data_IF_565940650537
#
_entry.id   IF_565940650537
#
_cell.length_a   1.000
_cell.length_b   1.000
_cell.length_c   1.000
_cell.angle_alpha   90.00
_cell.angle_beta   90.00
_cell.angle_gamma   90.00
#
_symmetry.space_group_name_H-M   'P 1'
#
loop_
_entity.id
_entity.type
_entity.pdbx_description
1 polymer ?
#
# COMPACT_ATOMS: atom_id res chain seq x y z
N UNK A 1 26.51 49.85 -45.83
CA UNK A 1 27.59 50.06 -47.13
C UNK A 1 28.52 51.74 -45.91
N UNK A 2 29.78 51.16 -46.17
CA UNK A 2 30.82 52.44 -45.90
C UNK A 2 31.33 52.61 -44.53
N UNK A 3 32.02 51.97 -43.74
CA UNK A 3 33.09 52.45 -43.16
C UNK A 3 33.57 53.99 -43.51
N UNK A 4 33.86 54.75 -42.07
CA UNK A 4 35.26 55.72 -42.18
C UNK A 4 36.06 55.11 -40.60
N UNK A 5 37.13 55.02 -40.87
CA UNK A 5 38.62 54.94 -39.55
C UNK A 5 38.69 56.59 -39.84
N UNK A 6 39.12 57.07 -38.28
CA UNK A 6 39.80 57.75 -38.33
C UNK A 6 40.84 57.33 -36.50
N UNK A 7 42.27 56.99 -36.88
CA UNK A 7 42.81 57.00 -35.67
C UNK A 7 43.87 58.25 -35.44
N UNK A 8 44.10 59.17 -34.47
CA UNK A 8 45.23 59.75 -33.74
C UNK A 8 45.21 60.13 -32.59
N UNK A 9 45.48 60.94 -31.51
CA UNK A 9 47.43 60.58 -31.18
C UNK A 9 47.33 61.13 -29.65
N UNK A 10 48.18 60.83 -29.28
CA UNK A 10 48.78 61.37 -28.08
C UNK A 10 48.29 61.86 -26.70
N UNK A 11 49.36 61.18 -25.51
CA UNK A 11 50.19 61.39 -24.28
C UNK A 11 49.55 62.18 -23.37
N UNK A 12 50.36 62.23 -22.38
CA UNK A 12 50.41 62.25 -20.81
C UNK A 12 49.59 62.97 -20.17
N UNK A 13 49.40 62.60 -19.00
CA UNK A 13 49.68 62.83 -17.88
C UNK A 13 49.68 62.21 -16.32
N UNK A 14 50.54 61.89 -15.83
CA UNK A 14 50.94 61.43 -14.21
C UNK A 14 50.45 62.67 -13.05
N UNK A 15 49.88 61.40 -12.36
CA UNK A 15 49.35 62.41 -11.19
C UNK A 15 48.96 61.43 -10.02
N UNK A 16 49.86 61.01 -8.92
CA UNK A 16 49.34 61.46 -7.82
C UNK A 16 48.46 60.23 -7.06
N UNK A 17 48.90 59.56 -6.30
CA UNK A 17 48.30 58.39 -5.03
C UNK A 17 47.37 59.38 -4.69
N UNK A 18 45.98 58.72 -3.95
CA UNK A 18 45.08 58.90 -2.80
C UNK A 18 44.56 57.41 -2.71
N UNK A 19 45.03 56.91 -1.86
CA UNK A 19 44.17 56.08 -0.90
C UNK A 19 43.07 56.57 -0.40
N UNK A 20 41.84 56.13 -0.93
CA UNK A 20 40.70 56.11 -0.18
C UNK A 20 40.24 54.93 0.29
N UNK A 21 40.11 54.92 1.48
CA UNK A 21 39.53 53.41 2.52
C UNK A 21 38.42 54.05 3.53
N UNK A 22 37.24 54.10 2.85
CA UNK A 22 36.09 54.15 3.92
C UNK A 22 35.33 53.00 4.69
N UNK A 23 35.57 52.12 5.21
CA UNK A 23 35.26 50.98 6.17
C UNK A 23 33.77 50.90 5.74
N UNK A 24 33.63 50.16 5.13
CA UNK A 24 32.52 49.73 4.46
C UNK A 24 31.73 48.60 5.54
N UNK A 25 30.61 48.98 6.31
CA UNK A 25 30.07 48.08 7.41
C UNK A 25 29.88 46.42 7.22
N UNK A 26 30.53 45.74 8.40
CA UNK A 26 30.35 44.76 8.52
C UNK A 26 29.24 44.61 8.99
N UNK A 27 27.77 44.97 8.01
CA UNK A 27 26.77 43.69 7.93
C UNK A 27 26.94 42.31 7.63
N UNK A 28 27.04 41.15 9.05
CA UNK A 28 27.12 40.14 8.65
C UNK A 28 26.52 39.43 8.13
N UNK A 29 26.98 39.31 6.89
CA UNK A 29 26.13 38.47 5.50
C UNK A 29 26.14 37.16 6.12
N UNK A 30 24.87 36.59 6.47
CA UNK A 30 24.50 35.63 7.01
C UNK A 30 24.03 34.55 6.05
N UNK A 31 24.97 34.17 5.21
CA UNK A 31 25.19 33.56 4.11
C UNK A 31 24.48 32.23 4.67
N UNK A 32 23.42 32.53 4.74
CA UNK A 32 22.96 30.46 5.11
C UNK A 32 23.32 30.06 3.39
N UNK A 33 24.43 29.28 4.06
CA UNK A 33 25.01 27.94 3.16
C UNK A 33 23.61 26.94 3.26
N UNK A 34 23.39 26.99 1.50
CA UNK A 34 22.03 26.14 1.24
C UNK A 34 22.60 24.76 2.15
N UNK A 35 21.06 24.32 2.81
CA UNK A 35 21.58 23.11 4.07
C UNK A 35 21.56 22.24 2.66
N UNK A 36 22.63 21.72 2.57
CA UNK A 36 23.83 20.44 1.69
C UNK A 36 22.68 19.26 1.88
N UNK A 37 21.56 19.00 2.94
CA UNK A 37 20.84 17.72 2.71
C UNK A 37 19.41 17.78 2.67
N UNK A 38 19.34 16.69 1.38
CA UNK A 38 18.31 16.94 0.58
C UNK A 38 17.03 17.00 0.80
N UNK A 39 15.87 17.51 0.36
CA UNK A 39 14.36 17.12 0.89
C UNK A 39 14.38 15.64 1.49
N UNK A 40 14.58 14.94 0.54
CA UNK A 40 14.13 13.84 0.49
C UNK A 40 15.04 12.79 2.16
N UNK A 41 16.12 13.07 2.53
CA UNK A 41 16.84 13.35 3.78
C UNK A 41 16.18 13.59 4.89
N UNK A 42 16.06 15.39 4.68
CA UNK A 42 14.85 15.56 5.50
C UNK A 42 13.76 14.97 5.81
N UNK A 43 13.24 14.69 4.80
CA UNK A 43 11.70 13.83 4.66
C UNK A 43 11.96 12.66 5.65
N UNK A 44 13.03 12.05 5.92
CA UNK A 44 13.37 10.93 6.48
C UNK A 44 13.77 11.02 7.92
N UNK A 45 14.34 11.97 8.22
CA UNK A 45 14.43 12.50 9.35
C UNK A 45 13.63 12.51 10.13
N UNK A 46 12.37 13.55 9.54
CA UNK A 46 11.06 13.92 10.14
C UNK A 46 10.22 12.30 10.03
N UNK A 47 10.45 11.36 9.02
CA UNK A 47 9.56 9.91 9.61
C UNK A 47 10.35 9.38 10.75
N UNK A 48 11.69 9.34 10.75
CA UNK A 48 12.12 8.76 12.28
C UNK A 48 12.02 9.75 13.19
N UNK A 49 11.61 10.59 13.26
CA UNK A 49 11.38 11.55 14.68
C UNK A 49 9.88 10.57 14.89
N UNK A 50 8.87 10.66 14.09
CA UNK A 50 7.72 10.15 14.12
C UNK A 50 7.64 8.44 14.06
N UNK A 51 8.41 7.99 14.21
CA UNK A 51 8.66 6.53 14.81
C UNK A 51 9.22 6.74 16.30
N UNK A 52 10.10 7.81 16.75
CA UNK A 52 10.52 7.66 18.15
C UNK A 52 9.54 8.29 18.60
N UNK A 53 8.49 9.43 18.31
CA UNK A 53 7.47 9.55 19.04
C UNK A 53 6.53 8.75 18.70
N UNK A 54 6.02 7.81 18.51
CA UNK A 54 4.94 6.84 18.39
C UNK A 54 5.20 5.97 19.23
N UNK A 55 7.06 5.41 19.31
CA UNK A 55 7.52 4.43 20.39
C UNK A 55 7.49 5.08 21.81
N UNK A 56 7.18 6.37 22.05
CA UNK A 56 6.52 7.11 22.89
C UNK A 56 5.63 7.18 23.77
N UNK A 57 4.47 6.31 22.52
CA UNK A 57 3.14 7.07 22.70
C UNK A 57 2.66 8.18 22.45
N UNK A 58 3.69 9.16 21.66
CA UNK A 58 3.44 10.58 21.98
C UNK A 58 2.50 10.82 20.21
N UNK A 59 1.46 10.05 20.09
CA UNK A 59 0.26 9.94 19.19
C UNK A 59 0.54 11.49 17.95
N UNK A 60 0.32 12.64 18.90
CA UNK A 60 0.29 14.08 18.50
C UNK A 60 1.42 14.61 17.67
N UNK A 61 2.56 14.18 18.35
CA UNK A 61 3.64 14.43 17.94
C UNK A 61 3.84 13.52 17.02
N UNK A 62 3.84 12.45 16.89
CA UNK A 62 4.27 11.63 15.74
C UNK A 62 3.47 11.52 14.17
N UNK A 63 2.08 11.98 14.41
CA UNK A 63 1.60 12.61 13.37
C UNK A 63 1.85 13.66 12.73
N UNK A 64 2.22 14.87 13.36
CA UNK A 64 2.91 15.96 13.23
C UNK A 64 4.39 15.63 12.18
N UNK A 65 5.18 14.87 12.43
CA UNK A 65 6.35 14.30 12.16
C UNK A 65 6.05 13.60 11.07
N UNK A 66 5.31 12.74 10.74
CA UNK A 66 4.48 12.19 9.36
C UNK A 66 4.16 13.09 8.46
N UNK A 67 3.30 14.35 9.05
CA UNK A 67 2.94 15.22 7.99
C UNK A 67 4.28 16.35 7.81
N UNK A 68 5.06 16.32 8.90
CA UNK A 68 6.41 17.29 7.81
C UNK A 68 7.42 16.43 6.83
N UNK A 69 7.15 15.34 6.99
CA UNK A 69 7.90 14.16 6.29
C UNK A 69 7.43 14.29 4.86
N UNK A 70 6.13 13.89 4.87
CA UNK A 70 4.96 13.86 3.71
C UNK A 70 4.92 14.76 3.12
N UNK A 71 4.99 16.44 3.49
CA UNK A 71 4.99 17.58 3.21
C UNK A 71 6.64 17.88 2.24
N UNK A 72 7.62 16.92 2.75
CA UNK A 72 8.80 17.26 2.07
C UNK A 72 9.34 16.15 1.10
N UNK A 73 8.78 15.39 0.97
CA UNK A 73 8.30 14.09 -0.14
C UNK A 73 7.22 13.33 0.42
N UNK A 74 6.09 13.80 -0.92
CA UNK A 74 4.52 13.32 -0.90
C UNK A 74 4.89 11.59 -1.52
N UNK A 75 6.19 11.42 -2.28
CA UNK A 75 5.94 9.48 -2.02
C UNK A 75 6.49 8.56 -1.23
N UNK A 76 7.09 9.64 0.13
CA UNK A 76 7.64 8.33 1.08
C UNK A 76 6.64 8.14 1.87
N UNK A 77 6.32 6.81 1.71
CA UNK A 77 5.20 5.45 1.39
C UNK A 77 5.25 4.90 2.98
N UNK A 78 6.08 5.10 3.54
CA UNK A 78 6.67 4.63 5.09
C UNK A 78 5.73 5.53 6.34
N UNK A 79 6.05 6.77 5.66
CA UNK A 79 5.91 8.01 6.57
C UNK A 79 4.03 7.95 6.56
N UNK A 80 3.62 7.87 5.59
CA UNK A 80 1.75 7.76 5.01
C UNK A 80 1.48 6.24 5.67
N UNK A 81 2.08 5.38 5.85
CA UNK A 81 1.48 4.29 6.26
C UNK A 81 1.79 4.46 7.64
N UNK A 82 2.88 5.22 8.51
CA UNK A 82 2.81 5.97 9.45
C UNK A 82 1.52 6.57 10.30
N UNK A 83 1.51 7.59 9.09
CA UNK A 83 0.35 8.23 9.94
C UNK A 83 -0.84 7.84 9.62
N UNK A 84 -1.02 6.98 8.72
CA UNK A 84 -2.96 6.28 8.78
C UNK A 84 -2.52 5.28 9.75
N UNK A 85 -1.42 4.71 10.24
CA UNK A 85 -1.83 4.21 11.78
C UNK A 85 -2.18 4.78 12.81
N UNK A 86 -1.82 6.10 12.56
CA UNK A 86 -1.88 6.70 13.97
C UNK A 86 -4.02 7.56 13.71
N UNK A 87 -3.84 7.36 12.36
CA UNK A 87 -5.36 7.59 12.42
C UNK A 87 -6.11 6.45 12.36
N UNK A 88 -5.70 5.04 12.06
CA UNK A 88 -6.40 3.97 13.16
C UNK A 88 -6.95 3.94 14.39
N UNK A 89 -5.24 4.17 15.25
CA UNK A 89 -5.84 3.80 16.52
C UNK A 89 -6.30 4.73 16.69
N UNK A 90 -7.07 6.12 16.49
CA UNK A 90 -7.68 7.26 16.97
C UNK A 90 -9.56 7.33 16.23
N UNK A 91 -9.29 6.15 15.83
CA UNK A 91 -10.64 5.89 14.99
C UNK A 91 -11.14 7.13 13.73
N UNK A 92 -10.12 7.24 13.04
CA UNK A 92 -10.56 8.19 11.90
C UNK A 92 -9.81 7.53 10.64
N UNK A 93 -10.86 6.23 10.39
CA UNK A 93 -10.76 4.81 9.59
C UNK A 93 -11.14 6.34 7.65
N UNK A 94 -12.46 6.73 7.91
CA UNK A 94 -12.28 7.54 6.36
C UNK A 94 -10.63 8.55 6.17
N UNK A 95 -10.13 9.47 7.25
CA UNK A 95 -8.84 9.63 6.86
C UNK A 95 -7.80 8.74 6.69
N UNK A 96 -7.91 7.52 7.24
CA UNK A 96 -6.78 6.80 6.61
C UNK A 96 -6.99 6.30 5.58
N UNK A 97 -8.34 5.76 5.16
CA UNK A 97 -8.51 5.13 4.33
C UNK A 97 -7.80 6.52 2.74
N UNK A 98 -8.25 8.13 3.14
CA UNK A 98 -8.01 8.68 2.21
C UNK A 98 -6.59 9.22 1.60
N UNK A 99 -5.53 9.12 2.81
CA UNK A 99 -4.16 9.00 3.14
C UNK A 99 -3.44 8.01 2.72
N UNK A 100 -3.97 6.80 2.34
CA UNK A 100 -3.24 5.70 2.14
C UNK A 100 -3.59 5.83 0.59
N UNK A 101 -5.14 5.99 -0.02
CA UNK A 101 -5.51 6.31 -1.32
C UNK A 101 -4.11 7.11 -2.12
N UNK A 102 -4.20 8.11 -1.61
CA UNK A 102 -3.55 9.26 -2.21
C UNK A 102 -2.12 8.74 -2.34
N UNK A 103 -1.35 7.91 -1.47
CA UNK A 103 -0.34 7.30 -1.47
C UNK A 103 0.05 6.67 -3.12
N UNK A 104 -1.50 5.36 -3.18
CA UNK A 104 -1.08 4.97 -4.38
C UNK A 104 -1.81 5.77 -5.49
N UNK A 105 -2.17 7.11 -5.65
CA UNK A 105 -2.27 7.34 -6.93
C UNK A 105 -0.51 7.81 -6.94
N UNK A 106 0.47 8.01 -5.91
CA UNK A 106 1.58 8.24 -6.24
C UNK A 106 2.44 7.34 -6.54
N UNK A 107 2.24 6.04 -5.58
CA UNK A 107 2.97 5.04 -6.28
C UNK A 107 2.30 4.16 -6.46
N UNK A 108 1.80 3.43 -7.68
CA UNK A 108 0.88 2.84 -7.52
C UNK A 108 1.11 0.91 -7.57
N UNK A 109 2.02 0.75 -7.13
CA UNK A 109 2.58 -0.41 -7.47
C UNK A 109 3.13 -0.94 -6.03
N UNK A 110 2.81 -0.24 -4.54
CA UNK A 110 3.67 -0.47 -3.38
C UNK A 110 2.37 -1.42 -2.48
N UNK A 111 2.62 -2.61 -2.54
CA UNK A 111 1.80 -3.81 -2.41
C UNK A 111 1.67 -3.95 -0.42
N UNK A 112 2.14 -3.12 0.33
CA UNK A 112 1.95 -2.77 1.22
C UNK A 112 1.45 -1.77 1.95
N UNK A 113 1.10 -1.00 1.36
CA UNK A 113 0.29 0.30 1.30
C UNK A 113 -1.41 0.27 0.83
N UNK A 114 -1.11 -0.81 -0.56
CA UNK A 114 -2.34 -1.36 -0.66
C UNK A 114 -3.37 -2.27 0.22
N UNK A 115 -2.34 -3.28 0.87
CA UNK A 115 -2.90 -4.07 1.80
C UNK A 115 -3.08 -3.18 3.11
N UNK A 116 -2.73 -2.13 3.47
CA UNK A 116 -3.39 -1.50 4.55
C UNK A 116 -4.63 -0.85 4.46
N UNK A 117 -4.29 -0.17 3.07
CA UNK A 117 -5.72 0.11 2.49
C UNK A 117 -6.88 -0.77 2.61
N UNK A 118 -6.27 -1.69 2.01
CA UNK A 118 -7.81 -2.96 2.05
C UNK A 118 -8.22 -3.16 3.52
N UNK A 119 -7.70 -3.57 4.52
CA UNK A 119 -7.57 -3.45 5.90
C UNK A 119 -8.52 -2.27 6.62
N UNK A 120 -7.81 -1.28 6.65
CA UNK A 120 -9.12 0.11 6.91
C UNK A 120 -10.33 0.19 6.15
N UNK A 121 -10.29 -0.08 4.60
CA UNK A 121 -11.65 -0.15 3.96
C UNK A 121 -12.51 -1.32 4.57
N UNK A 122 -11.94 -2.22 4.56
CA UNK A 122 -12.86 -3.35 5.73
C UNK A 122 -13.14 -3.17 6.61
N UNK A 123 -12.53 -2.47 7.90
CA UNK A 123 -12.78 -1.51 9.04
C UNK A 123 -13.84 -0.90 8.77
N UNK A 124 -13.66 -0.09 7.86
CA UNK A 124 -14.48 1.27 7.30
C UNK A 124 -16.05 0.66 7.06
N UNK A 125 -16.28 -0.28 6.68
CA UNK A 125 -17.38 -1.12 5.95
C UNK A 125 -17.30 -0.79 4.53
N UNK A 126 -16.02 -0.58 3.66
CA UNK A 126 -16.04 -0.03 2.85
C UNK A 126 -15.76 -1.06 1.67
N UNK A 127 -15.98 -2.25 1.57
CA UNK A 127 -15.09 -3.73 0.52
C UNK A 127 -15.04 -3.47 -0.90
N UNK A 128 -15.72 -2.36 -1.43
CA UNK A 128 -15.19 -2.15 -2.63
C UNK A 128 -14.00 -1.13 -3.01
N UNK A 129 -13.54 -0.24 -2.01
CA UNK A 129 -12.52 0.43 -1.92
C UNK A 129 -11.01 -0.76 -1.80
N UNK A 130 -11.10 -2.01 -0.76
CA UNK A 130 -10.57 -3.10 -0.79
C UNK A 130 -10.07 -3.69 -1.82
N UNK A 131 -11.60 -4.11 -2.28
CA UNK A 131 -10.81 -4.95 -3.69
C UNK A 131 -10.06 -3.85 -4.40
N UNK A 132 -10.31 -2.77 -5.02
CA UNK A 132 -9.83 -1.80 -5.77
C UNK A 132 -8.65 -1.74 -5.69
N UNK A 133 -7.85 -1.62 -4.23
CA UNK A 133 -7.01 -1.48 -4.15
C UNK A 133 -6.18 -2.68 -4.31
N UNK A 134 -6.23 -3.93 -3.86
CA UNK A 134 -5.37 -5.08 -4.31
C UNK A 134 -5.76 -5.14 -5.95
N UNK A 135 -6.85 -5.22 -6.30
CA UNK A 135 -6.81 -5.28 -8.07
C UNK A 135 -5.47 -4.97 -8.46
N UNK A 136 -5.35 -3.34 -8.71
CA UNK A 136 -4.60 -2.57 -9.09
C UNK A 136 -3.07 -2.56 -8.91
N UNK A 137 -3.05 -3.28 -7.71
CA UNK A 137 -1.72 -3.61 -7.73
C UNK A 137 -1.05 -4.69 -9.01
N UNK A 138 0.45 -4.53 -9.14
CA UNK A 138 1.44 -5.34 -9.67
C UNK A 138 2.61 -5.95 -9.13
N UNK A 139 1.99 -7.16 -8.82
CA UNK A 139 3.13 -7.48 -7.92
C UNK A 139 4.74 -7.28 -8.57
N UNK A 140 6.09 -7.40 -8.09
CA UNK A 140 7.45 -8.13 -8.58
C UNK A 140 6.99 -9.60 -9.51
N UNK A 141 7.96 -9.55 -10.16
CA UNK A 141 7.65 -11.19 -10.46
C UNK A 141 8.74 -12.07 -9.53
N UNK A 142 8.82 -11.95 -8.51
CA UNK A 142 9.76 -12.67 -7.70
C UNK A 142 8.97 -12.96 -6.22
N UNK A 143 7.70 -11.73 -6.51
CA UNK A 143 6.38 -11.80 -5.24
C UNK A 143 5.89 -13.54 -5.00
N UNK A 144 5.48 -13.80 -4.06
CA UNK A 144 4.22 -14.98 -3.60
C UNK A 144 2.80 -14.61 -4.75
N UNK A 145 2.80 -15.58 -6.00
CA UNK A 145 1.90 -15.52 -6.85
C UNK A 145 0.55 -15.76 -6.15
N UNK A 146 0.60 -16.51 -4.96
CA UNK A 146 -0.85 -16.48 -4.45
C UNK A 146 -1.51 -15.10 -3.29
N UNK A 147 -0.49 -14.97 -2.92
CA UNK A 147 -0.23 -13.87 -1.78
C UNK A 147 -1.74 -12.55 -1.96
N UNK A 148 -1.55 -11.97 -3.59
CA UNK A 148 -2.78 -11.20 -3.60
C UNK A 148 -3.93 -11.81 -4.05
N UNK A 149 -3.77 -12.97 -4.57
CA UNK A 149 -5.30 -13.21 -5.28
C UNK A 149 -6.26 -14.44 -3.97
N UNK A 150 -5.06 -14.88 -2.50
CA UNK A 150 -5.71 -15.26 -1.32
C UNK A 150 -6.52 -13.97 -0.94
N UNK A 151 -5.81 -12.86 -0.78
CA UNK A 151 -6.75 -11.75 -0.22
C UNK A 151 -8.02 -11.25 -0.88
N UNK A 152 -7.61 -11.33 -2.07
CA UNK A 152 -8.89 -10.98 -2.78
C UNK A 152 -10.08 -12.06 -2.91
N UNK A 153 -9.50 -13.52 -2.71
CA UNK A 153 -10.78 -14.13 -2.32
C UNK A 153 -11.44 -14.16 -1.08
N UNK A 154 -10.49 -13.96 -0.01
CA UNK A 154 -11.21 -13.50 1.14
C UNK A 154 -12.19 -12.57 1.50
N UNK A 155 -11.86 -11.20 0.69
CA UNK A 155 -12.55 -10.05 0.34
C UNK A 155 -14.05 -10.39 -0.10
N UNK A 156 -13.91 -10.90 -1.31
CA UNK A 156 -15.02 -11.72 -2.55
C UNK A 156 -16.15 -12.57 -1.17
N UNK A 157 -15.34 -13.47 -0.54
CA UNK A 157 -16.06 -14.19 0.20
C UNK A 157 -17.09 -13.61 1.40
N UNK A 158 -15.87 -12.41 2.30
CA UNK A 158 -16.76 -12.05 3.28
C UNK A 158 -17.75 -10.88 2.63
N UNK A 159 -18.18 -10.48 1.46
CA UNK A 159 -18.88 -9.09 0.95
C UNK A 159 -19.68 -10.10 -0.39
N UNK A 160 -20.11 -11.63 0.03
CA UNK A 160 -21.03 -12.56 -0.65
C UNK A 160 -20.73 -12.59 -2.27
N UNK A 161 -19.75 -12.04 -2.70
CA UNK A 161 -19.36 -12.40 -3.95
C UNK A 161 -18.80 -13.41 -4.33
N UNK A 162 -19.59 -14.91 -3.61
CA UNK A 162 -19.01 -16.37 -3.66
C UNK A 162 -18.52 -16.56 -5.15
N UNK A 163 -19.02 -16.38 -6.28
CA UNK A 163 -18.60 -16.55 -7.47
C UNK A 163 -17.30 -16.13 -7.77
N UNK A 164 -17.07 -14.75 -7.60
CA UNK A 164 -15.74 -14.62 -7.72
C UNK A 164 -14.80 -15.30 -6.96
N UNK A 165 -15.19 -15.06 -5.40
CA UNK A 165 -14.03 -15.62 -4.68
C UNK A 165 -13.90 -17.38 -5.25
N UNK A 166 -14.89 -18.14 -5.16
CA UNK A 166 -15.02 -19.92 -6.01
C UNK A 166 -13.88 -19.70 -7.05
N UNK A 167 -13.85 -18.67 -8.24
CA UNK A 167 -12.73 -19.06 -9.26
C UNK A 167 -11.84 -18.32 -8.72
N UNK A 168 -11.14 -17.62 -7.97
CA UNK A 168 -10.04 -16.84 -7.41
C UNK A 168 -9.18 -18.34 -6.60
N UNK A 169 -10.27 -18.87 -5.71
CA UNK A 169 -9.86 -20.08 -5.09
C UNK A 169 -9.69 -21.28 -6.24
N UNK A 170 -10.41 -21.47 -7.27
CA UNK A 170 -10.05 -22.78 -8.44
C UNK A 170 -8.53 -22.61 -9.03
N UNK A 171 -8.08 -20.86 -9.35
CA UNK A 171 -7.16 -21.01 -9.74
C UNK A 171 -5.97 -20.77 -8.59
N UNK A 172 -5.81 -20.74 -7.57
CA UNK A 172 -5.16 -20.88 -6.62
C UNK A 172 -4.87 -22.21 -5.75
N UNK A 173 -5.86 -22.75 -6.26
CA UNK A 173 -5.72 -24.47 -6.40
C UNK A 173 -4.94 -24.96 -7.03
N UNK A 174 -4.94 -24.60 -8.36
CA UNK A 174 -4.43 -24.49 -9.30
C UNK A 174 -2.17 -24.72 -9.10
N UNK A 175 -2.40 -23.48 -8.52
CA UNK A 175 -0.76 -23.09 -8.13
C UNK A 175 -0.28 -23.94 -6.88
N UNK A 176 -1.36 -24.25 -6.03
CA UNK A 176 -0.88 -24.82 -4.97
C UNK A 176 -1.96 -25.84 -4.34
N UNK A 177 -1.58 -26.85 -5.56
CA UNK A 177 -2.42 -27.96 -5.13
C UNK A 177 -2.56 -28.76 -3.96
N UNK A 178 -1.59 -29.08 -3.27
CA UNK A 178 -1.25 -29.27 -1.63
C UNK A 178 -1.78 -28.40 -0.62
N UNK A 179 -2.07 -27.24 -1.07
CA UNK A 179 -2.95 -26.49 0.09
C UNK A 179 -4.70 -26.32 0.21
N UNK A 180 -4.63 -26.96 1.28
CA UNK A 180 -6.44 -27.38 1.59
C UNK A 180 -7.15 -25.82 1.88
N UNK A 181 -6.61 -25.02 2.48
CA UNK A 181 -6.86 -23.83 2.42
C UNK A 181 -8.09 -23.44 1.05
N UNK A 182 -7.12 -23.31 -0.32
CA UNK A 182 -7.82 -23.27 -1.30
C UNK A 182 -9.36 -23.69 -1.70
N UNK A 183 -9.05 -25.56 -1.31
CA UNK A 183 -10.46 -26.73 -1.60
C UNK A 183 -11.55 -25.80 -0.66
N UNK A 184 -11.19 -25.35 0.49
CA UNK A 184 -12.04 -25.13 1.53
C UNK A 184 -12.75 -24.04 1.04
N UNK A 185 -12.11 -23.22 0.69
CA UNK A 185 -12.36 -21.68 0.45
C UNK A 185 -13.64 -21.90 -0.66
N UNK A 186 -12.85 -22.19 -1.99
CA UNK A 186 -13.86 -23.05 -2.96
C UNK A 186 -15.03 -23.61 -2.81
N UNK A 187 -15.26 -24.96 -1.90
CA UNK A 187 -15.95 -25.47 -1.36
C UNK A 187 -17.59 -24.60 -0.59
N UNK A 188 -17.02 -23.97 0.42
CA UNK A 188 -17.84 -22.85 0.92
C UNK A 188 -18.41 -21.88 -0.05
N UNK A 189 -17.46 -21.60 -0.57
CA UNK A 189 -18.01 -20.38 -1.84
C UNK A 189 -19.56 -21.09 -2.77
N UNK A 190 -18.84 -22.51 -3.00
CA UNK A 190 -19.82 -22.87 -4.45
C UNK A 190 -21.11 -23.71 -3.79
N UNK A 191 -20.64 -23.85 -2.04
CA UNK A 191 -22.26 -24.12 -1.42
C UNK A 191 -23.34 -22.91 -0.92
N UNK A 192 -22.31 -21.78 -0.61
CA UNK A 192 -23.34 -20.84 -0.54
C UNK A 192 -23.94 -20.32 -2.19
N UNK A 193 -23.69 -20.55 -2.84
CA UNK A 193 -24.13 -20.48 -4.57
C UNK A 193 -25.49 -21.25 -4.78
N UNK A 194 -25.62 -22.24 -3.90
CA UNK A 194 -26.17 -23.29 -4.01
C UNK A 194 -25.68 -24.29 -5.30
N UNK A 195 -24.39 -24.28 -5.70
CA UNK A 195 -23.66 -25.29 -6.77
C UNK A 195 -24.03 -26.55 -6.17
N UNK A 196 -25.18 -27.25 -6.20
CA UNK A 196 -24.82 -28.80 -5.21
C UNK A 196 -23.98 -29.33 -5.53
N UNK A 197 -23.76 -30.19 -6.88
CA UNK A 197 -22.34 -30.83 -7.40
C UNK A 197 -21.13 -30.62 -7.18
N UNK A 198 -21.13 -29.34 -7.96
CA UNK A 198 -19.37 -29.08 -7.72
C UNK A 198 -19.47 -28.79 -6.02
N UNK A 199 -20.30 -28.24 -5.07
CA UNK A 199 -20.06 -27.89 -3.93
C UNK A 199 -19.21 -29.52 -3.08
N UNK A 200 -20.48 -30.43 -3.50
CA UNK A 200 -20.69 -31.65 -3.07
C UNK A 200 -18.65 -32.16 -3.21
N UNK A 201 -18.62 -31.97 -4.77
CA UNK A 201 -17.49 -32.64 -5.16
C UNK A 201 -16.10 -32.09 -4.64
N UNK A 202 -16.05 -30.67 -4.10
CA UNK A 202 -14.86 -29.73 -3.75
C UNK A 202 -14.69 -30.47 -2.06
N UNK A 203 -15.82 -30.47 -1.52
CA UNK A 203 -16.30 -31.30 0.06
C UNK A 203 -15.70 -32.33 0.06
N UNK A 204 -15.81 -33.13 -0.91
CA UNK A 204 -14.78 -34.79 -0.98
C UNK A 204 -14.02 -34.51 -1.07
N UNK A 205 -12.56 -33.63 -2.30
CA UNK A 205 -11.57 -33.37 -2.44
C UNK A 205 -10.72 -32.87 -0.94
N UNK A 206 -11.54 -32.22 -0.29
CA UNK A 206 -11.00 -31.70 0.94
C UNK A 206 -10.79 -32.74 1.94
N UNK A 207 -11.75 -34.09 1.49
CA UNK A 207 -11.04 -34.91 2.77
C UNK A 207 -9.91 -35.62 2.08
N UNK A 208 -9.32 -35.49 1.25
CA UNK A 208 -8.41 -36.74 1.03
C UNK A 208 -6.98 -35.43 1.42
N UNK A 209 -7.10 -34.62 2.05
CA UNK A 209 -6.20 -33.56 2.33
C UNK A 209 -5.72 -34.41 3.77
N UNK A 210 -4.12 -34.49 4.03
CA UNK A 210 -3.56 -35.52 5.70
C UNK A 210 -3.80 -34.55 6.44
N UNK A 211 -3.63 -32.95 6.14
CA UNK A 211 -2.88 -32.17 7.11
C UNK A 211 -4.00 -30.81 7.71
N UNK A 212 -5.34 -31.51 7.59
CA UNK A 212 -6.95 -30.54 7.83
C UNK A 212 -6.84 -30.77 9.52
N UNK A 213 -8.08 -29.66 9.80
CA UNK A 213 -7.98 -29.79 11.50
C UNK A 213 -9.79 -30.70 11.11
N UNK A 214 -9.20 -31.43 12.04
CA UNK A 214 -10.43 -32.45 12.37
C UNK A 214 -11.83 -32.01 12.17
N UNK A 215 -12.33 -30.89 13.05
CA UNK A 215 -13.33 -30.29 12.65
C UNK A 215 -13.69 -29.79 11.42
N UNK A 216 -12.78 -29.24 10.49
CA UNK A 216 -13.25 -29.33 9.44
C UNK A 216 -13.50 -30.32 8.83
N UNK A 217 -12.68 -31.17 8.71
CA UNK A 217 -13.24 -32.36 7.73
C UNK A 217 -14.20 -33.16 8.63
N UNK A 218 -14.62 -33.32 9.81
CA UNK A 218 -15.60 -33.45 9.54
C UNK A 218 -17.08 -32.43 9.67
N UNK A 219 -16.92 -31.44 9.54
CA UNK A 219 -18.17 -30.78 8.79
C UNK A 219 -18.22 -31.30 7.31
N UNK A 220 -16.93 -31.02 6.40
CA UNK A 220 -16.88 -31.36 5.10
C UNK A 220 -17.44 -32.93 4.81
N UNK A 221 -17.33 -33.55 5.64
CA UNK A 221 -18.05 -35.05 5.47
C UNK A 221 -19.60 -34.81 5.40
N UNK A 222 -19.85 -34.32 6.36
CA UNK A 222 -21.54 -34.45 6.73
C UNK A 222 -21.67 -33.25 5.84
N UNK A 223 -21.39 -32.19 5.55
CA UNK A 223 -21.73 -31.45 4.03
C UNK A 223 -21.68 -32.50 2.82
N UNK A 224 -20.74 -32.92 3.12
CA UNK A 224 -20.86 -34.01 1.09
C UNK A 224 -21.79 -35.07 1.57
N UNK A 225 -21.98 -35.42 2.26
CA UNK A 225 -22.78 -36.53 2.89
C UNK A 225 -24.30 -35.54 2.31
N UNK A 226 -24.83 -34.78 3.21
CA UNK A 226 -26.04 -33.88 3.14
C UNK A 226 -26.36 -33.40 1.31
N UNK A 227 -25.01 -33.18 0.53
CA UNK A 227 -25.22 -32.65 -0.33
C UNK A 227 -25.57 -33.85 -1.83
N UNK A 228 -25.04 -35.08 -1.30
CA UNK A 228 -25.50 -36.21 -1.87
C UNK A 228 -26.67 -36.98 -2.07
N UNK A 229 -27.16 -36.32 -0.81
CA UNK A 229 -28.69 -36.85 -0.14
C UNK A 229 -29.81 -36.06 -1.13
N UNK A 230 -29.61 -35.11 -0.97
CA UNK A 230 -30.37 -33.77 -1.66
C UNK A 230 -30.40 -34.23 -2.98
N UNK A 231 -29.53 -34.44 -3.67
CA UNK A 231 -29.15 -35.06 -5.26
C UNK A 231 -30.47 -35.84 -6.26
N UNK A 232 -30.44 -36.93 -4.72
CA UNK A 232 -30.78 -38.15 -4.85
C UNK A 232 -32.70 -37.37 -5.46
N UNK A 233 -32.99 -37.63 -6.25
CA UNK A 233 -34.98 -36.98 -6.03
C UNK A 233 -35.22 -38.89 -5.55
N UNK A 234 -36.76 -38.33 -4.45
CA UNK A 234 -37.01 -38.82 -4.14
C UNK A 234 -37.85 -40.21 -5.00
N UNK A 235 -36.47 -41.48 -5.08
CA UNK A 235 -37.30 -42.69 -5.93
C UNK A 235 -38.72 -43.15 -5.31
N UNK A 236 -39.82 -42.69 -5.62
CA UNK A 236 -40.66 -44.26 -5.22
C UNK A 236 -40.49 -45.17 -6.12
#
# INVERSE_FOLDING_TARGET
MNARCYAMALMAALTALGLVTPALGQNGDMQRSPSTVSAEARALERYHDGQRALDGDELLAAARHFREALSLDPTLLVARRGYARILIVTDRLDRAQAVLATGLERVPDDLATARMLARVAQQNDDPATAIRALKAIRPPADAPTTDIPANLAALYRQTGQYAEAAAVYADLRRVEPDNPTWVLGEAVCLDRLGRTQPARSAWGDLLEYPDVDQRILDYARNRHQALRDFALPYGD
#
